data_IF_271239038110
#
_entry.id   IF_271239038110
#
_cell.length_a   1.000
_cell.length_b   1.000
_cell.length_c   1.000
_cell.angle_alpha   90.00
_cell.angle_beta   90.00
_cell.angle_gamma   90.00
#
_symmetry.space_group_name_H-M   'P 1'
#
loop_
_entity.id
_entity.type
_entity.pdbx_description
1 polymer ?
#
# COMPACT_ATOMS: atom_id res chain seq x y z
N UNK A 1 4.28 -28.11 -3.61
CA UNK A 1 4.23 -28.04 -4.54
C UNK A 1 4.81 -30.01 -4.98
N UNK A 2 4.34 -30.71 -4.64
CA UNK A 2 4.41 -32.06 -4.13
C UNK A 2 4.82 -32.87 -5.85
N UNK A 3 4.48 -32.27 -6.82
CA UNK A 3 4.61 -32.91 -8.35
C UNK A 3 4.89 -31.86 -9.41
N UNK A 4 5.89 -31.92 -9.95
CA UNK A 4 5.83 -30.93 -11.54
C UNK A 4 5.76 -32.23 -12.75
N UNK A 5 4.66 -32.35 -13.24
CA UNK A 5 4.09 -33.40 -14.05
C UNK A 5 4.94 -32.53 -15.37
N UNK A 6 5.64 -33.53 -15.94
CA UNK A 6 6.36 -33.33 -16.96
C UNK A 6 5.42 -34.10 -18.21
N UNK A 7 4.87 -32.91 -18.90
CA UNK A 7 3.64 -33.11 -20.03
C UNK A 7 3.84 -32.06 -20.86
N UNK A 8 3.17 -31.80 -21.95
CA UNK A 8 2.30 -30.77 -22.48
C UNK A 8 2.64 -29.58 -22.04
N UNK A 9 1.66 -29.55 -20.85
CA UNK A 9 1.69 -28.20 -19.61
C UNK A 9 2.29 -28.47 -18.65
N UNK A 10 2.57 -27.49 -17.91
CA UNK A 10 3.53 -27.23 -16.77
C UNK A 10 2.68 -25.84 -16.33
N UNK A 11 2.17 -26.53 -14.27
CA UNK A 11 1.68 -25.91 -14.14
C UNK A 11 2.36 -25.54 -12.75
N UNK A 12 2.41 -24.44 -12.07
CA UNK A 12 3.65 -23.73 -11.60
C UNK A 12 2.71 -22.92 -10.48
N UNK A 13 2.06 -23.30 -9.14
CA UNK A 13 1.31 -22.73 -8.52
C UNK A 13 2.59 -21.69 -7.53
N UNK A 14 3.81 -21.45 -7.40
CA UNK A 14 4.43 -20.64 -6.57
C UNK A 14 5.98 -20.79 -7.30
N UNK A 15 6.44 -20.04 -8.21
CA UNK A 15 7.74 -19.41 -8.73
C UNK A 15 8.86 -19.54 -7.70
N UNK A 16 8.26 -18.52 -7.02
CA UNK A 16 9.51 -17.99 -6.04
C UNK A 16 9.96 -18.69 -5.12
N UNK A 17 9.32 -19.98 -4.67
CA UNK A 17 9.66 -20.73 -3.93
C UNK A 17 10.54 -22.37 -3.91
N UNK A 18 10.86 -22.15 -6.05
CA UNK A 18 11.17 -23.42 -6.65
C UNK A 18 12.60 -23.56 -6.34
N UNK A 19 12.67 -24.66 -6.00
CA UNK A 19 14.20 -25.26 -5.83
C UNK A 19 15.03 -25.14 -7.12
N UNK A 20 16.65 -25.19 -6.79
CA UNK A 20 17.16 -24.71 -8.17
C UNK A 20 17.27 -25.76 -9.00
N UNK A 21 16.55 -26.90 -8.73
CA UNK A 21 16.35 -28.29 -9.55
C UNK A 21 15.59 -28.16 -10.72
N UNK A 22 13.99 -27.53 -9.95
CA UNK A 22 12.71 -27.60 -10.44
C UNK A 22 12.98 -26.05 -11.41
N UNK A 23 13.97 -25.09 -10.84
CA UNK A 23 13.97 -23.77 -12.25
C UNK A 23 14.58 -24.36 -13.18
N UNK A 24 15.62 -25.26 -13.13
CA UNK A 24 16.20 -25.89 -14.30
C UNK A 24 15.58 -26.53 -15.19
N UNK A 25 14.83 -27.63 -14.33
CA UNK A 25 13.98 -28.35 -15.15
C UNK A 25 12.46 -27.53 -16.02
N UNK A 26 11.90 -26.68 -15.30
CA UNK A 26 11.26 -25.41 -15.80
C UNK A 26 11.74 -24.74 -16.75
N UNK A 27 13.22 -24.23 -17.31
CA UNK A 27 13.65 -23.56 -18.01
C UNK A 27 13.85 -24.18 -18.84
N UNK A 28 14.24 -25.49 -18.92
CA UNK A 28 14.62 -26.94 -19.94
C UNK A 28 13.15 -27.35 -20.44
N UNK A 29 11.82 -27.13 -20.04
CA UNK A 29 10.65 -27.13 -20.58
C UNK A 29 9.95 -26.20 -21.36
N UNK A 30 10.92 -24.71 -21.10
CA UNK A 30 9.96 -23.62 -21.71
C UNK A 30 10.94 -23.85 -23.03
N UNK A 31 12.44 -24.16 -22.93
CA UNK A 31 13.16 -23.81 -23.97
C UNK A 31 13.26 -24.77 -25.02
N UNK A 32 12.33 -26.12 -24.68
CA UNK A 32 11.97 -27.19 -24.98
C UNK A 32 10.21 -26.50 -25.89
N UNK A 33 9.85 -25.72 -25.96
CA UNK A 33 8.81 -25.37 -26.93
C UNK A 33 7.39 -25.64 -25.99
N UNK A 34 7.47 -26.60 -24.41
CA UNK A 34 6.42 -26.39 -23.77
C UNK A 34 5.26 -24.98 -23.28
N UNK A 35 4.17 -25.44 -23.12
CA UNK A 35 3.65 -24.32 -22.04
C UNK A 35 3.34 -24.36 -20.94
N UNK A 36 3.44 -23.13 -20.53
CA UNK A 36 3.82 -22.82 -18.99
C UNK A 36 1.82 -22.15 -18.70
N UNK A 37 1.59 -23.10 -17.87
CA UNK A 37 0.14 -22.18 -17.08
C UNK A 37 0.44 -21.61 -15.64
N UNK A 38 1.09 -20.27 -15.43
CA UNK A 38 0.95 -19.66 -14.25
C UNK A 38 -0.19 -19.91 -13.55
N UNK A 39 -0.51 -20.43 -12.27
CA UNK A 39 -1.17 -20.38 -11.65
C UNK A 39 -1.81 -18.44 -10.99
N UNK A 40 -2.91 -18.35 -11.14
CA UNK A 40 -2.89 -16.58 -10.91
C UNK A 40 -2.97 -16.61 -9.20
N UNK A 41 -2.23 -15.92 -8.73
CA UNK A 41 -2.12 -15.65 -7.26
C UNK A 41 -3.41 -14.97 -6.31
N UNK A 42 -3.83 -15.55 -5.40
CA UNK A 42 -4.58 -14.57 -4.90
C UNK A 42 -4.28 -13.39 -4.26
N UNK A 43 -4.59 -12.89 -4.16
CA UNK A 43 -4.54 -11.33 -3.23
C UNK A 43 -4.34 -12.25 -1.44
N UNK A 44 -3.07 -11.51 -1.38
CA UNK A 44 -3.16 -11.72 0.32
C UNK A 44 -4.22 -10.40 0.90
N UNK A 45 -4.76 -10.11 1.53
CA UNK A 45 -5.56 -9.07 1.94
C UNK A 45 -5.28 -9.04 2.79
N UNK A 46 -5.10 -7.51 3.72
CA UNK A 46 -5.27 -7.16 5.00
C UNK A 46 -6.72 -6.72 5.33
N UNK A 47 -7.40 -7.28 6.60
CA UNK A 47 -8.89 -6.99 7.08
C UNK A 47 -9.43 -6.14 7.22
N UNK A 48 -8.74 -4.69 6.45
CA UNK A 48 -9.22 -3.53 5.72
C UNK A 48 -8.13 -3.22 4.16
N UNK A 49 -8.36 -3.80 3.26
CA UNK A 49 -7.98 -4.36 2.34
C UNK A 49 -8.01 -2.69 1.22
N UNK A 50 -9.22 -1.99 1.55
CA UNK A 50 -9.41 -0.72 1.17
C UNK A 50 -9.48 0.54 2.04
N UNK A 51 -8.85 1.30 1.78
CA UNK A 51 -8.95 2.85 2.99
C UNK A 51 -9.78 3.87 2.44
N UNK A 52 -10.47 4.18 2.76
CA UNK A 52 -11.50 5.46 2.19
C UNK A 52 -10.47 6.77 2.06
N UNK A 53 -11.08 7.52 1.71
CA UNK A 53 -10.42 8.98 1.10
C UNK A 53 -11.32 9.96 1.87
N UNK A 54 -10.39 10.97 2.03
CA UNK A 54 -11.66 12.21 3.04
C UNK A 54 -12.77 12.30 2.42
N UNK A 55 -13.41 12.14 1.03
CA UNK A 55 -14.74 11.91 0.71
C UNK A 55 -15.32 10.75 0.69
N UNK A 56 -15.24 9.69 1.36
CA UNK A 56 -15.35 8.11 1.32
C UNK A 56 -15.21 7.34 0.29
N UNK A 57 -14.70 8.12 -0.72
CA UNK A 57 -14.41 7.14 -2.08
C UNK A 57 -12.85 6.63 -1.71
N UNK A 58 -12.44 5.50 -2.16
CA UNK A 58 -11.40 5.13 -2.43
C UNK A 58 -10.34 6.08 -2.20
N UNK A 59 -9.24 5.86 -0.86
CA UNK A 59 -7.90 7.22 -1.16
C UNK A 59 -7.13 6.87 -2.50
N UNK A 60 -7.25 7.85 -3.08
CA UNK A 60 -6.07 8.09 -4.10
C UNK A 60 -5.30 9.76 -3.86
N UNK A 61 -4.23 9.62 -4.28
CA UNK A 61 -3.50 11.08 -4.77
C UNK A 61 -3.82 11.60 -5.69
N UNK A 62 -4.58 10.99 -6.62
CA UNK A 62 -4.87 11.33 -8.05
C UNK A 62 -6.20 12.26 -7.81
N UNK A 63 -7.13 12.22 -6.71
CA UNK A 63 -8.37 12.57 -6.39
C UNK A 63 -8.18 13.84 -5.36
N UNK A 64 -6.95 14.01 -4.79
CA UNK A 64 -6.97 14.79 -3.74
C UNK A 64 -7.36 14.78 -2.29
N UNK A 65 -8.01 13.15 -2.10
CA UNK A 65 -8.64 12.71 -0.78
C UNK A 65 -7.74 12.30 0.11
N UNK A 66 -6.42 12.51 -0.01
CA UNK A 66 -5.79 11.69 0.78
C UNK A 66 -4.64 12.30 1.85
N UNK A 67 -4.73 11.67 3.09
CA UNK A 67 -3.77 11.78 3.99
C UNK A 67 -2.70 11.63 3.23
N UNK A 68 -1.37 12.47 2.91
CA UNK A 68 -0.14 12.58 2.85
C UNK A 68 0.80 11.54 3.64
N UNK A 69 2.24 11.04 3.63
CA UNK A 69 2.70 11.18 4.62
C UNK A 69 3.61 12.09 4.56
N UNK A 70 3.38 13.30 4.16
CA UNK A 70 4.55 14.40 4.54
C UNK A 70 3.36 15.80 4.74
N UNK A 71 2.26 14.95 5.08
CA UNK A 71 1.17 16.31 6.04
C UNK A 71 1.47 16.90 7.27
N UNK A 72 1.82 17.80 7.48
CA UNK A 72 1.46 18.55 8.57
C UNK A 72 0.59 17.89 9.84
N UNK A 73 0.95 18.01 11.35
CA UNK A 73 0.09 17.48 12.25
C UNK A 73 -1.27 18.24 12.37
N UNK A 74 -1.25 19.49 11.78
CA UNK A 74 -2.37 20.63 11.41
C UNK A 74 -3.15 20.14 10.12
N UNK A 75 -2.50 20.07 9.43
CA UNK A 75 -2.88 19.34 8.00
C UNK A 75 -3.80 18.07 7.84
N UNK A 76 -3.54 17.04 8.60
CA UNK A 76 -3.83 15.53 9.29
C UNK A 76 -5.31 16.28 9.67
N UNK A 77 -4.98 16.86 10.72
CA UNK A 77 -6.11 17.27 11.70
C UNK A 77 -7.38 18.18 11.34
N UNK A 78 -6.78 19.05 9.97
CA UNK A 78 -7.94 19.29 9.44
C UNK A 78 -8.73 18.95 8.12
N UNK A 79 -7.89 17.81 7.78
CA UNK A 79 -8.41 17.18 6.97
C UNK A 79 -9.34 16.24 7.31
N UNK A 80 -8.75 15.15 8.15
CA UNK A 80 -10.19 14.14 9.00
C UNK A 80 -11.00 15.19 9.24
N UNK A 81 -10.71 16.71 10.34
CA UNK A 81 -11.81 17.01 10.68
C UNK A 81 -13.24 16.94 9.90
N UNK A 82 -12.60 17.89 8.25
CA UNK A 82 -13.62 18.21 7.37
C UNK A 82 -14.13 16.65 6.64
N UNK A 83 -13.63 15.35 6.59
CA UNK A 83 -14.16 14.17 6.64
C UNK A 83 -15.94 14.10 6.68
N UNK A 84 -16.91 13.92 5.52
CA UNK A 84 -17.91 13.55 5.78
C UNK A 84 -18.24 12.49 6.89
N UNK A 85 -19.45 12.25 7.67
CA UNK A 85 -19.60 11.66 8.38
C UNK A 85 -21.26 11.26 7.74
N UNK A 86 -22.00 10.03 8.77
CA UNK A 86 -23.21 9.61 8.56
C UNK A 86 -24.31 10.97 8.24
N UNK A 87 -24.65 10.70 6.34
CA UNK A 87 -26.04 11.68 6.27
C UNK A 87 -26.93 11.58 7.24
N UNK A 88 -27.57 10.50 7.78
CA UNK A 88 -28.53 10.84 8.95
C UNK A 88 -27.94 11.56 9.86
N UNK A 89 -27.17 11.60 10.03
CA UNK A 89 -26.75 12.72 11.44
C UNK A 89 -26.71 13.72 11.26
N UNK A 90 -27.61 14.31 11.42
CA UNK A 90 -27.48 15.90 10.68
C UNK A 90 -27.25 16.81 12.23
N UNK A 91 -27.72 16.52 13.38
CA UNK A 91 -27.28 17.10 14.15
C UNK A 91 -26.85 16.37 15.21
N UNK A 92 -25.90 17.20 16.20
CA UNK A 92 -25.74 16.29 17.43
C UNK A 92 -26.20 15.52 18.05
N UNK A 93 -27.58 15.42 18.48
CA UNK A 93 -28.47 14.95 19.29
C UNK A 93 -28.94 13.58 18.54
N UNK A 94 -28.87 13.38 17.34
CA UNK A 94 -29.22 12.40 16.04
C UNK A 94 -28.33 11.29 16.48
N UNK A 95 -29.17 9.97 16.78
CA UNK A 95 -28.08 8.72 16.66
C UNK A 95 -27.43 8.69 15.25
N UNK A 96 -26.08 8.33 15.21
CA UNK A 96 -25.55 7.63 13.98
C UNK A 96 -25.77 6.09 13.55
N UNK A 97 -24.94 5.55 12.53
CA UNK A 97 -24.40 4.62 12.27
C UNK A 97 -22.78 4.73 11.97
N UNK A 98 -22.04 4.24 12.51
CA UNK A 98 -20.67 3.83 12.31
C UNK A 98 -20.45 3.19 11.13
N UNK A 99 -21.27 2.37 10.46
CA UNK A 99 -21.35 1.47 9.39
C UNK A 99 -21.28 2.10 8.07
N UNK A 100 -22.21 3.48 8.58
CA UNK A 100 -22.53 4.07 7.14
C UNK A 100 -21.68 5.49 6.86
N UNK A 101 -20.41 5.78 8.08
CA UNK A 101 -19.64 7.07 8.14
C UNK A 101 -18.26 6.24 7.64
N UNK A 102 -17.73 7.46 6.71
CA UNK A 102 -16.40 6.91 6.45
C UNK A 102 -15.32 7.17 7.35
N UNK A 103 -16.12 8.10 8.71
CA UNK A 103 -14.21 7.56 9.63
C UNK A 103 -14.62 6.58 10.35
N UNK A 104 -15.44 6.19 10.11
CA UNK A 104 -15.52 4.40 10.66
C UNK A 104 -13.81 3.46 10.63
N UNK A 105 -13.96 3.54 8.45
CA UNK A 105 -12.97 2.66 8.14
C UNK A 105 -11.47 3.33 9.19
N UNK A 106 -11.20 4.95 8.97
CA UNK A 106 -10.06 4.81 10.19
C UNK A 106 -10.33 4.29 11.10
N UNK A 107 -10.99 4.15 12.05
CA UNK A 107 -10.97 3.75 12.99
C UNK A 107 -10.74 2.35 13.17
N UNK A 108 -11.37 1.50 12.17
CA UNK A 108 -11.01 -0.06 11.70
C UNK A 108 -9.93 0.16 11.91
N UNK A 109 -8.99 0.51 11.19
CA UNK A 109 -7.22 0.54 10.93
C UNK A 109 -6.50 0.95 12.12
N UNK A 110 -6.93 2.04 12.85
CA UNK A 110 -5.86 3.18 13.67
C UNK A 110 -6.21 2.94 14.72
N UNK A 111 -7.48 2.70 15.36
CA UNK A 111 -8.15 2.74 17.05
C UNK A 111 -7.90 0.99 17.34
N UNK A 112 -7.84 1.63 19.03
CA UNK A 112 -7.72 0.20 19.82
C UNK A 112 -9.47 -0.33 19.94
N UNK A 113 -9.38 -1.43 20.54
CA UNK A 113 -10.75 -1.91 20.43
C UNK A 113 -11.99 -1.49 21.60
N UNK A 114 -11.15 -0.65 22.33
CA UNK A 114 -11.51 0.16 23.45
C UNK A 114 -12.25 1.34 22.91
N UNK A 115 -10.99 2.01 21.85
CA UNK A 115 -11.65 3.12 21.41
C UNK A 115 -12.96 2.79 20.31
N UNK A 116 -12.54 1.81 19.63
CA UNK A 116 -13.93 1.27 18.57
C UNK A 116 -15.06 1.00 18.93
N UNK A 117 -15.23 0.60 20.45
CA UNK A 117 -16.22 0.16 21.21
C UNK A 117 -16.82 1.56 22.13
N UNK A 118 -16.22 2.30 22.60
CA UNK A 118 -16.49 3.80 22.83
C UNK A 118 -17.08 4.62 21.64
N UNK A 119 -16.58 4.59 20.30
CA UNK A 119 -17.31 5.22 19.10
C UNK A 119 -18.47 4.99 18.98
N UNK A 120 -18.86 3.24 18.78
CA UNK A 120 -19.94 2.34 18.51
C UNK A 120 -21.40 2.85 19.89
N UNK A 121 -21.16 2.66 20.46
CA UNK A 121 -21.49 3.61 21.80
C UNK A 121 -22.43 4.47 21.67
N UNK A 122 -21.26 5.51 21.60
CA UNK A 122 -20.99 6.82 21.54
C UNK A 122 -21.90 7.42 20.41
N UNK A 123 -21.67 6.73 19.30
CA UNK A 123 -22.24 7.37 17.43
C UNK A 123 -23.92 6.75 17.81
N UNK A 124 -24.11 5.10 18.38
CA UNK A 124 -25.41 5.20 18.36
C UNK A 124 -26.52 5.67 19.49
N UNK A 125 -25.91 6.02 20.58
CA UNK A 125 -26.65 6.73 21.81
C UNK A 125 -26.82 8.32 20.78
N UNK A 126 -25.64 8.76 20.24
CA UNK A 126 -25.90 10.23 19.96
C UNK A 126 -25.08 11.17 21.19
N UNK A 127 -24.39 10.16 21.94
CA UNK A 127 -23.67 10.48 23.29
C UNK A 127 -22.01 11.11 23.37
N UNK A 128 -21.63 10.91 21.89
CA UNK A 128 -20.69 11.97 21.20
C UNK A 128 -20.94 12.60 20.17
N UNK A 129 -19.98 13.89 19.86
CA UNK A 129 -20.21 14.49 18.38
C UNK A 129 -19.15 14.01 17.68
N UNK A 130 -19.44 14.31 16.37
CA UNK A 130 -18.63 13.51 15.13
C UNK A 130 -17.32 14.49 15.05
N UNK A 131 -16.95 15.73 15.54
CA UNK A 131 -15.23 16.29 15.77
C UNK A 131 -14.67 15.39 17.60
N UNK A 132 -15.87 15.27 18.45
CA UNK A 132 -14.96 14.36 19.35
C UNK A 132 -14.78 12.88 18.93
N UNK A 133 -15.55 12.51 18.25
CA UNK A 133 -15.16 10.92 17.71
C UNK A 133 -13.93 10.53 16.79
N UNK A 134 -13.64 11.90 15.99
CA UNK A 134 -12.48 12.19 15.06
C UNK A 134 -11.00 12.24 15.64
N UNK A 135 -11.33 13.00 16.77
CA UNK A 135 -10.04 13.09 17.37
C UNK A 135 -8.66 11.74 17.89
N UNK A 136 -9.29 10.67 18.68
CA UNK A 136 -8.91 9.76 18.03
C UNK A 136 -7.76 9.46 17.01
N UNK A 137 -8.51 9.13 15.86
CA UNK A 137 -8.13 8.81 14.72
C UNK A 137 -6.92 9.99 14.41
N UNK A 138 -6.90 11.35 14.90
CA UNK A 138 -6.52 12.21 13.92
C UNK A 138 -5.35 12.07 14.99
N UNK A 139 -5.21 11.23 16.37
CA UNK A 139 -4.14 11.81 17.26
C UNK A 139 -3.39 10.09 16.79
N UNK A 140 -3.66 9.38 16.55
CA UNK A 140 -3.49 8.04 15.76
C UNK A 140 -2.95 7.99 14.65
N UNK A 141 -3.35 8.46 13.77
CA UNK A 141 -2.54 9.11 12.21
C UNK A 141 -1.19 10.03 12.48
N UNK A 142 -0.91 10.84 13.55
CA UNK A 142 -0.12 11.51 13.55
C UNK A 142 0.85 11.21 14.18
N UNK A 143 0.78 10.06 15.11
CA UNK A 143 1.71 9.09 16.14
C UNK A 143 2.37 8.61 14.88
N UNK A 144 1.63 7.57 14.41
CA UNK A 144 2.02 6.90 12.97
C UNK A 144 2.62 7.71 11.98
N UNK A 145 2.74 8.70 11.92
CA UNK A 145 3.56 9.90 10.55
C UNK A 145 4.82 10.25 11.39
N UNK A 146 4.57 10.62 12.65
CA UNK A 146 5.60 11.18 13.08
C UNK A 146 7.18 10.65 12.92
N UNK A 147 7.00 9.60 12.91
CA UNK A 147 8.32 9.04 12.95
C UNK A 147 8.65 8.82 11.29
N UNK A 148 7.79 9.06 10.47
CA UNK A 148 8.59 8.95 9.00
C UNK A 148 8.43 10.79 8.90
N UNK A 149 8.02 11.68 9.29
CA UNK A 149 7.97 12.79 9.12
C UNK A 149 9.53 13.18 9.55
N UNK A 150 10.04 12.71 10.99
CA UNK A 150 11.21 13.07 11.54
C UNK A 150 12.37 12.30 10.53
N UNK A 151 12.07 11.22 10.23
CA UNK A 151 13.33 10.42 8.99
C UNK A 151 12.69 11.55 7.85
N UNK A 152 12.17 11.51 7.18
CA UNK A 152 12.18 12.77 5.99
C UNK A 152 12.94 14.36 6.30
N UNK A 153 13.01 14.80 7.25
CA UNK A 153 13.51 16.00 7.40
C UNK A 153 14.70 15.79 7.02
N UNK A 154 15.62 15.32 7.40
CA UNK A 154 17.46 15.42 6.82
C UNK A 154 17.38 15.28 5.48
N UNK A 155 15.86 14.84 4.46
CA UNK A 155 16.21 14.80 3.02
C UNK A 155 15.32 16.13 2.70
N UNK A 156 14.97 16.76 3.40
CA UNK A 156 14.37 17.68 3.13
C UNK A 156 15.31 19.21 3.30
N UNK A 157 16.20 19.04 4.70
CA UNK A 157 16.98 20.09 4.90
C UNK A 157 18.57 19.69 3.93
N UNK A 158 18.57 19.20 3.55
CA UNK A 158 19.82 18.56 2.20
C UNK A 158 19.30 18.21 1.11
N UNK A 159 18.97 19.11 0.20
CA UNK A 159 18.95 18.62 -1.67
C UNK A 159 20.15 17.85 -2.17
N UNK A 160 20.93 18.10 -1.61
CA UNK A 160 22.27 17.86 -2.04
C UNK A 160 22.35 16.16 -2.15
N UNK A 161 22.30 15.92 -0.47
CA UNK A 161 21.87 14.63 -0.13
C UNK A 161 20.69 13.86 -1.23
N UNK A 162 19.82 14.35 -1.44
CA UNK A 162 19.25 13.60 -2.29
C UNK A 162 19.36 13.36 -4.02
N UNK A 163 20.48 14.53 -4.51
CA UNK A 163 21.04 14.02 -5.68
C UNK A 163 21.94 13.11 -5.93
N UNK A 164 22.74 13.20 -4.32
CA UNK A 164 24.24 12.20 -4.71
C UNK A 164 23.40 10.76 -4.44
N UNK A 165 22.14 10.68 -3.80
CA UNK A 165 21.50 8.90 -3.40
C UNK A 165 21.14 8.67 -5.04
N UNK A 166 20.38 10.17 -5.89
CA UNK A 166 19.76 9.43 -7.07
C UNK A 166 20.78 9.24 -8.07
N UNK A 167 22.24 10.14 -8.12
CA UNK A 167 23.39 10.07 -9.01
C UNK A 167 23.55 8.44 -8.63
N UNK A 168 24.01 7.72 -7.10
CA UNK A 168 24.78 6.73 -6.44
C UNK A 168 23.63 5.69 -7.69
N UNK A 169 22.29 5.82 -7.43
CA UNK A 169 21.14 4.92 -7.72
C UNK A 169 21.59 4.98 -9.63
N UNK A 170 21.62 5.77 -9.84
CA UNK A 170 21.24 5.93 -11.54
C UNK A 170 22.25 5.10 -11.88
N UNK A 171 23.55 5.21 -11.30
CA UNK A 171 24.54 4.53 -12.28
C UNK A 171 24.99 3.46 -11.63
N UNK A 172 24.39 2.45 -10.10
CA UNK A 172 23.82 1.55 -10.11
C UNK A 172 23.22 0.71 -11.31
N UNK A 173 21.71 1.29 -11.45
CA UNK A 173 21.17 1.17 -12.17
C UNK A 173 21.62 0.71 -13.70
N UNK A 174 22.52 1.80 -14.03
CA UNK A 174 23.15 1.49 -15.80
C UNK A 174 24.35 0.56 -15.25
N UNK A 175 25.01 0.32 -14.46
CA UNK A 175 26.03 -0.90 -15.07
C UNK A 175 25.32 -2.13 -14.49
N UNK A 176 23.69 -2.25 -13.84
CA UNK A 176 23.16 -3.57 -14.09
C UNK A 176 22.53 -3.72 -15.30
N UNK A 177 22.12 -2.45 -15.80
CA UNK A 177 21.44 -2.53 -17.20
C UNK A 177 22.55 -2.94 -18.28
N UNK A 178 23.57 -2.44 -18.00
CA UNK A 178 24.69 -2.63 -19.30
C UNK A 178 25.45 -3.59 -19.21
N UNK A 179 24.70 -4.93 -18.47
CA UNK A 179 25.65 -6.10 -17.80
C UNK A 179 24.43 -7.04 -18.80
N UNK A 180 23.14 -6.50 -18.28
CA UNK A 180 22.13 -7.32 -18.80
C UNK A 180 22.41 -7.02 -20.63
N UNK A 181 22.38 -6.28 -21.03
CA UNK A 181 22.38 -5.68 -22.70
C UNK A 181 23.59 -5.89 -23.33
N UNK A 182 25.01 -5.86 -22.55
CA UNK A 182 25.93 -6.81 -23.18
C UNK A 182 25.22 -8.23 -23.27
N UNK A 183 24.35 -8.73 -22.64
CA UNK A 183 24.47 -10.25 -23.16
C UNK A 183 23.16 -10.41 -23.71
N UNK A 184 22.59 -9.52 -24.20
CA UNK A 184 21.78 -9.08 -25.03
C UNK A 184 21.71 -9.25 -26.81
N UNK A 185 22.89 -8.34 -26.28
CA UNK A 185 22.96 -7.86 -27.88
C UNK A 185 24.64 -9.06 -28.49
N UNK A 186 25.09 -9.74 -27.42
CA UNK A 186 25.45 -11.17 -27.81
C UNK A 186 25.01 -11.99 -28.67
N UNK A 187 23.42 -12.68 -27.89
CA UNK A 187 22.46 -13.36 -27.59
C UNK A 187 21.79 -13.30 -29.39
N UNK A 188 21.64 -11.40 -29.77
CA UNK A 188 21.11 -10.85 -30.89
C UNK A 188 22.43 -11.05 -31.79
N UNK A 189 23.72 -11.43 -31.58
CA UNK A 189 24.85 -11.20 -32.79
C UNK A 189 25.03 -9.90 -33.36
N UNK A 190 24.61 -8.85 -31.94
CA UNK A 190 24.91 -7.54 -32.19
C UNK A 190 25.74 -6.87 -31.52
N UNK A 191 26.87 -7.30 -31.51
CA UNK A 191 28.55 -6.98 -30.97
C UNK A 191 29.07 -6.10 -31.89
N UNK A 192 29.07 -4.72 -31.54
CA UNK A 192 29.78 -4.10 -32.33
C UNK A 192 31.55 -4.09 -31.44
N UNK A 193 32.08 -4.22 -32.30
CA UNK A 193 33.54 -4.36 -31.78
C UNK A 193 34.10 -2.96 -31.71
#
# INVERSE_FOLDING_TARGET
LDEIRLGTEYEVGDVQNLSLGDKERLFGFIEGGGRMILAEPDALLTETPKLLGLDGQKMSKSYGNAILLRDKPEEVAKKVKTMPTDPARVRRTDPGDPEKCPVWNLHQVYSSQDTRDWVVKGCRSAGIGCLECKQPVIDAVNGELAPIRERAAAYEEDPTLVRSIIQDGCEKAADLAEETMRDVREAMGLSYG
#
